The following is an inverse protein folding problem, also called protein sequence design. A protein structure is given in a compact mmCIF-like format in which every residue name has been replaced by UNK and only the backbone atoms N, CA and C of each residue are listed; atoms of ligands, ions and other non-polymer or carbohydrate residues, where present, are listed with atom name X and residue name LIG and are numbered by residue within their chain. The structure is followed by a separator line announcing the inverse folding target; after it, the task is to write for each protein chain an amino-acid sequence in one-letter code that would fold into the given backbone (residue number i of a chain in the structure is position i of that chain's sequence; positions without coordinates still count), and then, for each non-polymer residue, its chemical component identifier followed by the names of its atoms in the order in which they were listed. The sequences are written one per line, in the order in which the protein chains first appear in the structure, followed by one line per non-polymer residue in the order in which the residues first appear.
data_IF_923170388141
#
_entry.id   IF_923170388141
#
_cell.length_a   1.000
_cell.length_b   1.000
_cell.length_c   1.000
_cell.angle_alpha   90.00
_cell.angle_beta   90.00
_cell.angle_gamma   90.00
#
_symmetry.space_group_name_H-M   'P 1'
#
loop_
_entity.id
_entity.type
_entity.pdbx_description
1 polymer ?
#
# COMPACT_ATOMS: atom_id res chain seq x y z
N UNK A 1 -5.70 -17.69 14.23
CA UNK A 1 -4.92 -17.41 12.94
C UNK A 1 -5.22 -16.25 11.99
N UNK A 2 -4.55 -15.57 11.25
CA UNK A 2 -4.51 -14.41 10.36
C UNK A 2 -5.04 -15.08 9.54
N UNK A 3 -6.21 -14.68 8.80
CA UNK A 3 -7.25 -15.32 7.89
C UNK A 3 -7.39 -13.57 6.57
N UNK A 4 -8.11 -14.50 5.52
CA UNK A 4 -8.54 -13.86 4.37
C UNK A 4 -9.12 -11.74 4.89
N UNK A 5 -9.99 -12.32 5.88
CA UNK A 5 -11.20 -11.71 5.81
C UNK A 5 -10.43 -10.39 6.79
N UNK A 6 -9.42 -10.76 7.48
CA UNK A 6 -8.74 -9.98 8.57
C UNK A 6 -7.64 -9.16 7.85
N UNK A 7 -6.80 -9.61 6.41
CA UNK A 7 -5.97 -8.96 5.69
C UNK A 7 -6.84 -8.19 4.50
N UNK A 8 -8.26 -8.76 3.95
CA UNK A 8 -8.97 -7.71 3.49
C UNK A 8 -9.60 -6.65 3.54
N UNK A 9 -10.13 -6.61 5.47
CA UNK A 9 -10.14 -5.36 5.64
C UNK A 9 -8.89 -4.30 6.41
N UNK A 10 -7.83 -4.72 6.40
CA UNK A 10 -6.32 -3.86 6.77
C UNK A 10 -6.19 -3.26 5.31
N UNK A 11 -6.63 -4.11 3.92
CA UNK A 11 -5.77 -3.13 2.79
C UNK A 11 -7.61 -2.63 2.54
N UNK A 12 -8.21 -3.09 2.52
CA UNK A 12 -9.33 -1.75 2.29
C UNK A 12 -9.58 -0.49 3.56
N UNK A 13 -9.07 -0.81 4.61
CA UNK A 13 -8.47 0.53 4.85
C UNK A 13 -7.63 1.37 4.75
N UNK A 14 -6.67 0.70 4.59
CA UNK A 14 -5.16 1.44 4.03
C UNK A 14 -5.52 1.73 2.68
N UNK A 15 -6.01 0.92 1.64
CA UNK A 15 -6.91 1.78 0.28
C UNK A 15 -7.81 3.21 0.77
N UNK A 16 -8.48 2.89 1.47
CA UNK A 16 -9.47 3.73 1.37
C UNK A 16 -8.86 4.98 1.87
N UNK A 17 -7.61 5.36 2.87
CA UNK A 17 -6.71 6.17 3.53
C UNK A 17 -6.09 6.79 2.44
N UNK A 18 -5.69 6.38 1.52
CA UNK A 18 -5.03 6.67 0.09
C UNK A 18 -5.76 7.46 -0.81
N UNK A 19 -7.16 6.73 -1.30
CA UNK A 19 -8.50 7.87 -1.70
C UNK A 19 -9.58 8.56 -1.01
N UNK A 20 -9.09 8.85 0.08
CA UNK A 20 -9.53 9.75 0.30
C UNK A 20 -8.86 10.94 0.62
N UNK A 21 -7.37 10.58 0.33
CA UNK A 21 -6.46 12.34 0.80
C UNK A 21 -5.98 12.11 2.05
N UNK A 22 -6.42 10.93 2.85
CA UNK A 22 -5.88 11.35 4.23
C UNK A 22 -4.12 10.27 4.66
N UNK A 23 -3.63 10.92 4.02
CA UNK A 23 -1.88 10.57 4.04
C UNK A 23 -1.62 10.57 4.97
N UNK A 24 -1.67 11.23 6.03
CA UNK A 24 -0.52 11.61 7.39
C UNK A 24 -1.26 10.63 7.88
N UNK A 25 -2.57 9.50 7.62
CA UNK A 25 -2.69 8.48 8.56
C UNK A 25 -1.98 7.33 8.13
N UNK A 26 -1.82 7.56 6.51
CA UNK A 26 -1.25 5.91 5.86
C UNK A 26 0.16 5.52 6.46
N UNK A 27 0.97 6.24 7.13
CA UNK A 27 2.39 5.23 8.04
C UNK A 27 1.77 4.23 9.09
N UNK A 28 0.86 4.76 9.89
CA UNK A 28 0.18 3.99 11.03
C UNK A 28 -0.24 2.45 10.81
N UNK A 29 -0.24 2.48 9.64
CA UNK A 29 -0.28 0.70 8.76
C UNK A 29 0.32 -0.04 8.78
N UNK A 30 1.96 0.68 9.19
CA UNK A 30 3.54 -0.38 9.46
C UNK A 30 4.12 -0.13 10.38
N UNK A 31 4.95 -1.28 10.69
CA UNK A 31 5.68 -0.95 11.80
C UNK A 31 6.61 -0.12 11.77
N UNK A 32 7.40 0.43 12.95
CA UNK A 32 8.53 1.52 12.73
C UNK A 32 10.15 1.03 11.98
N UNK A 33 10.29 -0.34 11.99
CA UNK A 33 11.13 -1.11 10.92
C UNK A 33 9.99 -1.59 9.90
N UNK A 34 9.36 -1.43 8.88
CA UNK A 34 9.12 -1.38 7.92
C UNK A 34 9.88 -1.24 6.88
N UNK A 35 9.55 -1.95 5.56
CA UNK A 35 10.27 -1.81 4.70
C UNK A 35 8.89 -2.37 3.56
N UNK A 36 9.18 -0.48 2.86
CA UNK A 36 7.76 -0.94 1.97
C UNK A 36 8.51 0.13 0.45
N UNK A 37 8.04 -1.24 -0.50
CA UNK A 37 8.70 -0.96 -2.47
C UNK A 37 7.61 -0.67 -3.07
N UNK A 38 7.50 0.44 -3.92
CA UNK A 38 6.90 0.20 -5.14
C UNK A 38 7.89 -0.10 -5.95
N UNK A 39 7.93 -1.01 -7.04
CA UNK A 39 8.32 -1.70 -8.06
C UNK A 39 7.99 -1.94 -9.24
N UNK A 40 8.89 -2.49 -10.43
CA UNK A 40 7.56 -2.91 -11.30
C UNK A 40 8.39 -4.44 -11.45
N UNK A 41 7.24 -5.45 -12.17
CA UNK A 41 7.38 -6.89 -12.53
C UNK A 41 8.87 -7.20 -12.44
N UNK A 42 9.58 -6.95 -13.50
CA UNK A 42 11.23 -7.26 -13.87
C UNK A 42 11.75 -6.87 -13.22
N UNK A 43 12.18 -6.06 -12.35
CA UNK A 43 12.59 -5.44 -11.01
C UNK A 43 12.78 -6.51 -10.41
N UNK A 44 11.61 -6.58 -10.07
CA UNK A 44 10.98 -7.85 -8.92
C UNK A 44 11.73 -8.94 -8.61
N UNK A 45 11.42 -9.76 -10.16
CA UNK A 45 11.98 -10.69 -11.06
C UNK A 45 13.14 -10.94 -10.59
N UNK A 46 14.11 -9.87 -10.95
CA UNK A 46 15.59 -9.80 -11.04
C UNK A 46 15.99 -9.42 -9.44
N UNK A 47 15.62 -9.06 -8.60
CA UNK A 47 15.66 -8.66 -6.98
C UNK A 47 16.87 -7.89 -7.14
N UNK A 48 16.43 -6.66 -7.81
CA UNK A 48 17.05 -5.30 -8.16
C UNK A 48 16.30 -4.37 -6.94
N UNK A 49 17.05 -3.51 -6.41
CA UNK A 49 17.03 -2.84 -5.57
C UNK A 49 16.20 -1.24 -6.61
N UNK A 50 16.38 -1.21 -7.32
CA UNK A 50 15.79 0.06 -8.00
C UNK A 50 14.26 -0.23 -7.94
N UNK A 51 13.23 0.93 -7.69
CA UNK A 51 12.09 0.82 -7.38
C UNK A 51 11.29 2.48 -7.75
N UNK A 52 10.39 2.78 -7.51
CA UNK A 52 9.81 4.01 -7.71
C UNK A 52 9.85 4.38 -6.39
N UNK A 53 9.42 3.82 -5.23
CA UNK A 53 9.07 3.97 -4.13
C UNK A 53 10.27 3.27 -3.02
N UNK A 54 10.78 3.74 -2.34
CA UNK A 54 11.84 2.39 -1.39
C UNK A 54 11.70 3.64 0.00
N UNK A 55 11.33 2.52 0.90
CA UNK A 55 11.15 3.44 2.42
C UNK A 55 11.19 1.95 3.66
N UNK A 56 12.66 2.30 3.79
CA UNK A 56 13.48 1.51 4.81
C UNK A 56 12.62 1.55 6.61
N UNK A 57 11.87 2.56 7.02
CA UNK A 57 11.37 2.98 7.75
C UNK A 57 10.23 3.63 7.77
N UNK A 58 9.14 3.72 8.98
CA UNK A 58 7.63 4.63 9.35
C UNK A 58 8.10 6.19 8.81
N UNK A 59 9.39 6.38 9.65
CA UNK A 59 10.20 7.68 9.72
C UNK A 59 9.94 8.41 8.43
N UNK A 60 10.41 7.84 6.81
CA UNK A 60 10.64 7.50 5.72
C UNK A 60 9.07 8.05 5.04
N UNK A 61 8.47 7.04 5.63
CA UNK A 61 7.06 6.92 5.11
C UNK A 61 6.20 8.87 5.14
N UNK A 62 6.72 9.05 6.62
CA UNK A 62 6.18 10.07 7.26
C UNK A 62 6.92 11.34 6.18
N UNK A 63 8.00 11.50 6.39
CA UNK A 63 8.61 12.49 5.29
C UNK A 63 8.33 12.62 3.87
N UNK A 64 7.83 11.42 3.62
CA UNK A 64 7.67 11.51 2.13
C UNK A 64 6.46 12.26 1.45
N UNK A 65 5.20 11.89 2.47
CA UNK A 65 4.25 12.72 3.17
C UNK A 65 4.03 13.91 3.05
N UNK A 66 5.13 14.66 3.89
CA UNK A 66 4.73 15.95 4.03
C UNK A 66 5.49 16.48 2.72
N UNK A 67 6.56 15.80 2.05
CA UNK A 67 7.20 16.41 0.67
C UNK A 67 6.37 16.17 -0.04
N UNK A 68 5.03 15.31 -0.02
CA UNK A 68 3.93 15.48 -1.23
C UNK A 68 3.05 16.64 -0.97
N UNK A 69 3.13 17.05 0.48
CA UNK A 69 2.08 17.76 0.77
C UNK A 69 2.97 19.58 0.41
N UNK A 70 3.69 19.52 0.63
CA UNK A 70 4.78 20.73 0.61
C UNK A 70 5.10 20.91 -1.14
N UNK A 71 5.41 20.00 -1.87
CA UNK A 71 5.84 19.80 -3.23
C UNK A 71 4.78 19.84 -4.46
N UNK A 72 3.68 19.54 -4.04
CA UNK A 72 3.14 19.05 -5.05
C UNK A 72 1.89 19.81 -5.64
N UNK A 73 2.39 20.96 -6.58
CA UNK A 73 1.55 21.69 -7.75
C UNK A 73 0.43 20.64 -8.78
N UNK A 74 -0.38 19.73 -8.18
CA UNK A 74 -0.33 18.67 -8.96
C UNK A 74 -1.80 18.82 -9.50
N UNK A 75 -2.36 18.49 -10.76
CA UNK A 75 -3.14 19.02 -11.13
C UNK A 75 -4.09 17.80 -10.72
N UNK A 76 -5.65 18.40 -10.41
CA UNK A 76 -6.48 17.77 -9.51
C UNK A 76 -6.94 16.28 -9.66
N UNK A 77 -6.70 15.51 -9.12
CA UNK A 77 -7.14 13.97 -9.47
C UNK A 77 -7.59 13.74 -7.88
N UNK A 78 -8.07 12.41 -8.36
CA UNK A 78 -8.18 11.24 -7.11
C UNK A 78 -7.85 9.74 -7.73
N UNK A 79 -7.74 9.02 -6.79
CA UNK A 79 -7.70 7.45 -6.95
C UNK A 79 -8.79 6.77 -6.14
N UNK A 80 -9.01 5.84 -7.13
CA UNK A 80 -9.50 4.52 -6.57
C UNK A 80 -9.18 3.55 -6.46
N UNK A 81 -8.45 2.79 -5.43
CA UNK A 81 -8.57 1.06 -5.17
C UNK A 81 -9.65 0.20 -5.46
N UNK A 82 -9.54 -0.81 -6.66
CA UNK A 82 -9.84 -1.92 -6.50
C UNK A 82 -8.84 -3.17 -6.06
N UNK A 83 -9.41 -3.84 -5.21
CA UNK A 83 -8.63 -4.71 -4.42
C UNK A 83 -9.46 -6.20 -4.80
N UNK A 84 -8.67 -7.58 -5.11
CA UNK A 84 -8.75 -8.42 -5.35
C UNK A 84 -8.63 -9.08 -3.91
N UNK A 85 -9.22 -10.30 -3.91
CA UNK A 85 -8.88 -11.16 -2.74
C UNK A 85 -7.85 -11.37 -2.26
N UNK A 86 -7.09 -11.24 -1.09
CA UNK A 86 -6.02 -11.80 -0.30
C UNK A 86 -6.01 -13.34 -0.39
N UNK A 87 -4.80 -13.68 -1.21
CA UNK A 87 -4.04 -15.37 -0.73
C UNK A 87 -3.01 -15.21 0.02
N UNK A 88 -3.46 -16.33 1.05
CA UNK A 88 -2.09 -16.57 1.96
C UNK A 88 -1.55 -17.60 1.72
N UNK A 89 0.19 -17.11 1.62
CA UNK A 89 1.13 -18.42 1.74
C UNK A 89 1.35 -18.70 2.98
N UNK A 90 1.24 -18.09 3.73
CA UNK A 90 1.69 -18.57 5.44
C UNK A 90 1.10 -17.74 6.26
N UNK A 91 0.66 -18.23 7.23
CA UNK A 91 0.31 -17.50 8.63
C UNK A 91 -0.11 -18.78 10.02
N UNK A 92 0.35 -17.19 11.14
CA UNK A 92 0.01 -18.34 12.28
C UNK A 92 -1.29 -17.01 13.27
N UNK A 93 -0.76 -17.13 14.32
CA UNK A 93 -1.98 -16.27 15.29
C UNK A 93 -1.28 -14.86 15.20
N UNK A 94 -0.20 -14.41 14.94
CA UNK A 94 1.10 -13.68 14.96
C UNK A 94 1.35 -12.81 13.72
N UNK A 95 1.58 -14.02 12.72
CA UNK A 95 2.22 -13.18 11.56
C UNK A 95 1.86 -14.15 10.23
N UNK A 96 1.91 -13.20 8.98
CA UNK A 96 1.40 -13.85 7.45
C UNK A 96 2.23 -13.48 6.80
N UNK A 97 2.20 -14.17 5.74
CA UNK A 97 2.74 -13.66 4.22
C UNK A 97 1.57 -13.82 3.62
N UNK A 98 0.77 -12.61 2.68
CA UNK A 98 -0.16 -12.50 1.67
C UNK A 98 0.13 -11.93 0.50
N UNK A 99 -0.49 -12.30 -0.68
CA UNK A 99 -0.25 -11.61 -1.89
C UNK A 99 -2.11 -10.87 -2.16
N UNK A 100 -2.21 -9.55 -2.15
CA UNK A 100 -3.42 -9.33 -3.17
C UNK A 100 -3.43 -8.68 -4.06
N UNK A 101 -4.32 -9.02 -5.35
CA UNK A 101 -3.95 -7.78 -6.47
C UNK A 101 -4.71 -6.81 -6.75
N UNK A 102 -4.09 -5.96 -7.29
CA UNK A 102 -4.61 -4.53 -6.97
C UNK A 102 -5.09 -3.58 -8.74
N UNK A 103 -6.50 -2.97 -8.32
CA UNK A 103 -5.89 -1.75 -9.75
C UNK A 103 -6.38 -0.75 -9.12
N UNK A 104 -5.47 0.61 -9.47
CA UNK A 104 -5.53 2.04 -9.26
C UNK A 104 -6.25 2.49 -10.20
N UNK A 105 -7.47 3.03 -10.46
CA UNK A 105 -7.75 3.83 -11.16
C UNK A 105 -7.27 5.46 -11.11
N UNK A 106 -6.88 6.06 -11.73
CA UNK A 106 -7.17 8.06 -11.69
C UNK A 106 -8.15 8.48 -12.89
N UNK A 107 -8.62 8.99 -11.48
CA UNK A 107 -9.79 10.15 -12.12
C UNK A 107 -9.67 11.71 -12.40
N UNK A 108 -9.72 11.68 -13.41
CA UNK A 108 -8.75 13.38 -13.33
C UNK A 108 -10.45 14.28 -12.90
N UNK A 109 -10.18 15.82 -12.51
CA UNK A 109 -11.36 16.64 -12.46
C UNK A 109 -12.34 16.79 -13.91
N UNK A 110 -11.85 16.47 -14.68
CA UNK A 110 -12.99 15.94 -15.91
C UNK A 110 -13.99 15.06 -16.42
N UNK A 111 -12.99 14.09 -15.39
CA UNK A 111 -14.56 12.47 -14.96
C UNK A 111 -13.61 11.55 -16.16
N UNK A 112 -12.80 12.19 -16.61
CA UNK A 112 -11.63 10.90 -17.47
C UNK A 112 -11.45 9.96 -16.50
N UNK A 113 -11.47 8.57 -16.60
CA UNK A 113 -10.79 7.64 -15.90
C UNK A 113 -9.81 6.69 -16.20
N UNK A 114 -8.85 6.60 -16.21
CA UNK A 114 -8.04 5.47 -16.69
C UNK A 114 -7.06 4.56 -15.64
N UNK A 115 -6.07 3.50 -15.88
CA UNK A 115 -6.16 2.41 -15.64
C UNK A 115 -4.18 3.13 -15.08
N UNK A 116 -4.29 3.23 -13.71
CA UNK A 116 -3.36 4.17 -13.29
C UNK A 116 -1.89 3.27 -12.96
N UNK A 117 -2.11 2.03 -12.64
CA UNK A 117 -1.20 0.81 -11.63
C UNK A 117 -2.13 -0.36 -11.74
N UNK A 118 -1.60 -1.32 -12.46
CA UNK A 118 -2.13 -2.41 -11.74
C UNK A 118 -1.03 -3.35 -11.28
N UNK A 119 -1.30 -4.40 -10.01
CA UNK A 119 -0.48 -5.53 -9.93
C UNK A 119 -1.24 -5.55 -8.69
N UNK A 120 -0.04 -6.25 -7.64
CA UNK A 120 -0.12 -7.51 -6.72
C UNK A 120 0.69 -6.56 -5.36
N UNK A 121 0.14 -6.86 -4.11
CA UNK A 121 0.74 -6.55 -2.80
C UNK A 121 1.18 -7.83 -2.59
N UNK A 122 2.65 -7.64 -1.73
CA UNK A 122 3.34 -8.57 -1.47
C UNK A 122 4.24 -8.58 0.03
N UNK A 123 2.65 -8.61 1.16
CA UNK A 123 2.99 -8.34 2.12
C UNK A 123 3.33 -8.85 3.00
N UNK A 124 3.94 -8.51 4.09
CA UNK A 124 4.59 -9.35 5.51
C UNK A 124 3.85 -8.91 6.75
N UNK A 125 2.76 -9.15 7.22
CA UNK A 125 1.86 -8.69 8.21
C UNK A 125 2.28 -9.38 9.39
N UNK A 126 2.14 -8.68 10.76
CA UNK A 126 2.40 -8.67 11.82
C UNK A 126 1.33 -8.45 12.82
N UNK A 127 0.61 -8.95 13.85
CA UNK A 127 -0.25 -8.29 14.95
C UNK A 127 0.55 -7.65 16.08
N UNK A 128 0.00 -6.32 15.98
CA UNK A 128 0.80 -5.22 17.45
C UNK A 128 -0.62 -4.85 18.13
N UNK A 129 -0.59 -5.17 19.32
CA UNK A 129 -1.99 -4.88 20.26
C UNK A 129 -3.04 -5.10 19.38
N UNK A 130 -3.14 -6.37 19.10
CA UNK A 130 -4.16 -6.80 17.96
C UNK A 130 -4.88 -6.10 16.95
N UNK A 131 -4.32 -5.19 16.32
CA UNK A 131 -4.03 -4.66 14.86
C UNK A 131 -2.80 -5.44 14.39
N UNK A 132 -3.63 -5.72 13.07
CA UNK A 132 -2.57 -5.56 11.93
C UNK A 132 -2.15 -4.67 11.50
N UNK A 133 -0.44 -5.28 10.99
CA UNK A 133 0.81 -4.17 10.61
C UNK A 133 1.07 -4.78 9.19
#
# INVERSE_FOLDING_TARGET
MINEIQIAAFNAAYAKTIDSDAMEQWPTFFTKDCHYRVTNVDNHAEGLAAGIVWADSQDMLTDRISALREANIYERHRYRHILGLPSIQSGDATQASASTPFMVLRIMHTGETEVFASGEYLDKFTTIDGKLR
#
